data_IF_494554993001
#
_entry.id   IF_494554993001
#
_cell.length_a   1.000
_cell.length_b   1.000
_cell.length_c   1.000
_cell.angle_alpha   90.00
_cell.angle_beta   90.00
_cell.angle_gamma   90.00
#
_symmetry.space_group_name_H-M   'P 1'
#
loop_
_entity.id
_entity.type
_entity.pdbx_description
1 polymer ?
#
# COMPACT_ATOMS: atom_id res chain seq x y z
N UNK A 1 -1.37 14.92 -30.00
CA UNK A 1 -0.73 14.15 -28.88
C UNK A 1 -0.18 16.12 -28.21
N UNK A 2 -0.67 15.96 -26.87
CA UNK A 2 0.16 17.26 -26.22
C UNK A 2 1.82 17.01 -26.00
N UNK A 3 2.73 18.32 -25.67
CA UNK A 3 4.06 18.22 -25.92
C UNK A 3 4.26 17.22 -24.24
N UNK A 4 3.07 17.16 -23.58
CA UNK A 4 3.11 16.22 -21.87
C UNK A 4 2.61 14.83 -22.58
N UNK A 5 2.15 14.49 -23.15
CA UNK A 5 1.73 13.01 -23.65
C UNK A 5 3.54 12.66 -24.17
N UNK A 6 4.06 13.37 -24.69
CA UNK A 6 5.12 13.42 -25.70
C UNK A 6 6.47 12.85 -24.67
N UNK A 7 6.46 13.08 -23.79
CA UNK A 7 7.42 13.62 -22.77
C UNK A 7 7.56 12.70 -21.57
N UNK A 8 6.45 12.48 -21.16
CA UNK A 8 5.57 10.91 -20.38
C UNK A 8 5.79 9.39 -20.57
N UNK A 9 5.72 9.21 -21.64
CA UNK A 9 5.65 8.35 -22.56
C UNK A 9 7.19 7.25 -23.01
N UNK A 10 8.17 7.85 -23.73
CA UNK A 10 9.32 7.24 -24.76
C UNK A 10 10.37 7.77 -24.57
N UNK A 11 10.53 8.70 -23.65
CA UNK A 11 12.01 8.82 -23.79
C UNK A 11 13.09 9.37 -22.61
N UNK A 12 12.29 8.32 -21.73
CA UNK A 12 13.27 8.28 -20.30
C UNK A 12 14.54 7.88 -20.17
N UNK A 13 14.82 6.95 -21.78
CA UNK A 13 15.95 6.07 -21.67
C UNK A 13 16.84 6.07 -22.67
N UNK A 14 18.08 5.94 -22.77
CA UNK A 14 19.33 5.92 -23.33
C UNK A 14 20.58 5.56 -22.47
N UNK A 15 21.69 4.45 -22.77
CA UNK A 15 21.39 3.84 -24.22
C UNK A 15 20.94 2.76 -24.77
N UNK A 16 20.20 2.92 -26.11
CA UNK A 16 19.22 1.58 -26.03
C UNK A 16 20.20 0.33 -26.05
N UNK A 17 19.60 -0.95 -25.84
CA UNK A 17 20.11 -1.82 -25.85
C UNK A 17 20.71 -2.42 -27.14
N UNK A 18 21.44 -3.52 -27.87
CA UNK A 18 21.67 -4.01 -28.88
C UNK A 18 21.00 -4.60 -29.68
N UNK A 19 20.90 -4.54 -30.97
CA UNK A 19 20.48 -5.36 -32.14
C UNK A 19 19.06 -4.28 -32.76
N UNK A 20 17.87 -4.98 -33.03
CA UNK A 20 17.03 -4.76 -33.69
C UNK A 20 15.82 -3.71 -32.87
N UNK A 21 15.74 -3.88 -31.45
CA UNK A 21 15.15 -2.73 -30.57
C UNK A 21 16.20 -1.75 -30.40
N UNK A 22 17.17 -1.89 -30.87
CA UNK A 22 18.23 -0.40 -30.22
C UNK A 22 17.98 0.58 -31.88
N UNK A 23 17.60 -0.10 -33.25
CA UNK A 23 17.06 0.31 -34.74
C UNK A 23 15.92 0.81 -34.62
N UNK A 24 14.81 0.00 -33.73
CA UNK A 24 13.81 0.64 -33.61
C UNK A 24 13.91 1.77 -32.90
N UNK A 25 14.54 1.76 -31.71
CA UNK A 25 14.29 2.83 -31.05
C UNK A 25 15.36 4.61 -31.44
N UNK A 26 15.96 3.71 -32.07
CA UNK A 26 17.00 5.20 -32.61
C UNK A 26 15.96 5.81 -33.97
N UNK A 27 14.87 5.22 -34.51
CA UNK A 27 13.98 5.51 -35.01
C UNK A 27 12.77 6.00 -34.88
N UNK A 28 12.69 5.93 -33.44
CA UNK A 28 11.52 6.52 -32.83
C UNK A 28 12.01 7.74 -32.11
N UNK A 29 13.00 7.92 -31.60
CA UNK A 29 14.12 8.70 -31.33
C UNK A 29 14.25 9.95 -32.01
N UNK A 30 14.63 9.41 -33.43
CA UNK A 30 14.89 10.58 -34.38
C UNK A 30 13.12 11.58 -34.89
N UNK A 31 12.27 10.14 -34.83
CA UNK A 31 11.02 10.94 -34.92
C UNK A 31 10.39 12.27 -34.28
N UNK A 32 10.86 12.13 -33.04
CA UNK A 32 10.06 12.69 -31.85
C UNK A 32 11.28 13.95 -31.92
N UNK A 33 12.30 13.71 -31.82
CA UNK A 33 13.58 14.61 -31.68
C UNK A 33 12.98 16.00 -32.84
N UNK A 34 12.46 15.37 -34.47
CA UNK A 34 11.78 15.87 -35.42
C UNK A 34 10.66 16.60 -34.80
N UNK A 35 10.12 16.45 -33.86
CA UNK A 35 8.34 16.83 -33.67
C UNK A 35 8.60 17.80 -32.23
N UNK A 36 9.66 17.72 -31.90
CA UNK A 36 10.33 18.94 -30.46
C UNK A 36 11.34 19.18 -30.62
N UNK A 37 12.31 20.13 -31.51
CA UNK A 37 13.40 20.75 -31.36
C UNK A 37 14.58 20.96 -29.74
N UNK A 38 13.13 21.04 -28.89
CA UNK A 38 13.93 21.30 -27.46
C UNK A 38 13.93 20.17 -26.49
N UNK A 39 13.83 19.28 -27.10
CA UNK A 39 13.68 17.38 -26.28
C UNK A 39 15.37 17.04 -26.26
N UNK A 40 15.99 17.13 -25.16
CA UNK A 40 16.56 16.17 -24.36
C UNK A 40 16.60 14.98 -23.91
N UNK A 41 16.30 13.70 -24.35
CA UNK A 41 16.68 12.43 -23.84
C UNK A 41 16.76 12.31 -22.29
N UNK A 42 16.22 12.31 -21.39
CA UNK A 42 16.70 11.45 -20.00
C UNK A 42 17.57 10.24 -20.54
N UNK A 43 18.45 10.14 -19.41
CA UNK A 43 19.44 8.76 -19.21
C UNK A 43 18.47 7.46 -19.14
N UNK A 44 19.69 6.54 -19.85
CA UNK A 44 18.32 5.29 -19.69
C UNK A 44 18.49 5.52 -18.11
N UNK A 45 17.72 4.27 -17.39
CA UNK A 45 17.85 3.65 -16.21
C UNK A 45 19.45 2.92 -16.11
N UNK A 46 20.03 2.28 -15.05
CA UNK A 46 20.78 1.16 -15.07
C UNK A 46 20.26 -0.32 -15.18
N UNK A 47 20.10 -0.11 -16.37
CA UNK A 47 19.46 -2.06 -16.21
C UNK A 47 20.42 -3.57 -15.22
N UNK A 48 19.72 -3.99 -14.31
CA UNK A 48 20.63 -4.41 -13.71
C UNK A 48 20.56 -6.35 -13.82
N UNK A 49 19.15 -6.25 -14.41
CA UNK A 49 18.98 -7.66 -15.26
C UNK A 49 17.91 -7.92 -16.29
N UNK A 50 18.14 -9.19 -17.55
CA UNK A 50 17.30 -9.39 -18.23
C UNK A 50 17.35 -9.10 -19.83
N UNK A 51 16.32 -9.10 -20.36
CA UNK A 51 15.66 -10.37 -20.46
C UNK A 51 16.53 -11.56 -21.08
N UNK A 52 16.03 -12.53 -19.94
CA UNK A 52 16.51 -13.92 -19.95
C UNK A 52 16.12 -15.33 -20.37
N UNK A 53 16.47 -16.03 -20.71
CA UNK A 53 16.33 -17.45 -21.27
C UNK A 53 16.53 -18.45 -19.68
N UNK A 54 14.92 -18.74 -19.21
CA UNK A 54 14.50 -19.79 -18.50
C UNK A 54 14.61 -19.14 -16.68
N UNK A 55 14.34 -17.74 -16.62
CA UNK A 55 14.10 -17.45 -15.50
C UNK A 55 15.11 -16.79 -14.66
N UNK A 56 15.28 -16.00 -13.90
CA UNK A 56 16.51 -15.52 -12.74
C UNK A 56 16.46 -14.55 -11.46
N UNK A 57 17.06 -15.16 -10.82
CA UNK A 57 16.91 -14.56 -9.79
C UNK A 57 17.47 -12.86 -10.00
N UNK A 58 17.07 -11.98 -9.11
CA UNK A 58 17.18 -10.90 -9.11
C UNK A 58 17.91 -10.73 -7.98
N UNK A 59 19.06 -9.90 -7.74
CA UNK A 59 19.02 -9.38 -5.90
C UNK A 59 19.65 -7.58 -6.19
N UNK A 60 19.39 -7.08 -5.10
CA UNK A 60 19.62 -5.57 -5.34
C UNK A 60 20.58 -5.40 -3.36
N UNK A 61 21.54 -4.96 -3.12
CA UNK A 61 22.38 -5.21 -2.43
C UNK A 61 21.55 -3.50 -1.76
N UNK A 62 21.52 -2.88 -2.50
CA UNK A 62 21.08 -0.92 -1.83
C UNK A 62 20.27 -1.10 -1.95
N UNK A 63 19.06 -2.30 -2.04
CA UNK A 63 17.89 -2.44 -1.00
C UNK A 63 17.63 -3.39 -0.31
N UNK A 64 18.76 -4.60 0.09
CA UNK A 64 18.84 -5.38 1.00
C UNK A 64 17.49 -6.66 0.39
N UNK A 65 17.04 -7.05 -0.82
CA UNK A 65 16.20 -8.00 -1.46
C UNK A 65 16.42 -8.49 -2.63
N UNK A 66 16.14 -9.68 -2.70
CA UNK A 66 15.83 -10.09 -3.55
C UNK A 66 14.63 -11.00 -3.85
N UNK A 67 14.25 -11.39 -5.54
CA UNK A 67 13.13 -11.81 -6.07
C UNK A 67 13.37 -12.68 -7.30
N UNK A 68 12.58 -13.43 -7.68
CA UNK A 68 12.59 -13.83 -8.86
C UNK A 68 11.63 -14.03 -10.01
N UNK A 69 12.03 -13.52 -10.91
CA UNK A 69 11.46 -12.88 -12.27
C UNK A 69 11.47 -14.63 -12.98
N UNK A 70 10.49 -15.19 -13.30
CA UNK A 70 9.70 -16.54 -13.42
C UNK A 70 9.94 -17.08 -15.25
N UNK A 71 10.45 -18.21 -15.75
CA UNK A 71 11.02 -18.57 -16.79
C UNK A 71 9.96 -18.47 -17.86
N UNK A 72 8.39 -18.44 -17.57
CA UNK A 72 7.39 -17.63 -18.90
C UNK A 72 7.66 -16.67 -19.32
N UNK A 73 8.13 -15.92 -18.64
CA UNK A 73 8.12 -14.11 -18.75
C UNK A 73 9.17 -13.96 -18.49
N UNK A 74 10.20 -14.52 -18.50
CA UNK A 74 11.84 -13.65 -18.32
C UNK A 74 12.35 -13.18 -19.44
N UNK A 75 12.29 -13.71 -20.89
CA UNK A 75 12.58 -13.13 -21.97
C UNK A 75 11.78 -11.38 -21.72
N UNK A 76 10.61 -11.27 -21.47
CA UNK A 76 10.00 -9.93 -22.08
C UNK A 76 10.23 -9.16 -20.66
N UNK A 77 10.84 -9.11 -19.64
CA UNK A 77 11.49 -8.37 -18.52
C UNK A 77 12.62 -8.40 -18.39
N UNK A 78 13.05 -6.49 -18.01
CA UNK A 78 13.89 -6.14 -18.05
C UNK A 78 13.62 -5.55 -16.41
N UNK A 79 15.08 -5.47 -15.45
CA UNK A 79 14.42 -4.66 -14.04
C UNK A 79 15.86 -3.65 -14.12
N UNK A 80 15.61 -2.64 -13.79
CA UNK A 80 16.54 -1.63 -13.61
C UNK A 80 16.32 -1.44 -12.07
N UNK A 81 17.64 0.06 -11.47
CA UNK A 81 17.27 0.68 -10.55
C UNK A 81 16.21 1.85 -10.82
N UNK A 82 15.82 2.62 -10.39
CA UNK A 82 14.69 3.59 -10.48
C UNK A 82 14.65 4.66 -8.99
N UNK A 83 14.28 6.16 -9.94
CA UNK A 83 13.81 6.70 -8.50
C UNK A 83 12.37 6.48 -7.91
N UNK A 84 12.00 6.68 -6.82
CA UNK A 84 10.89 6.20 -6.43
C UNK A 84 10.02 7.81 -6.55
N UNK A 85 8.78 7.14 -6.94
CA UNK A 85 8.05 8.13 -7.63
C UNK A 85 7.29 9.46 -6.22
N UNK A 86 7.87 10.66 -6.58
CA UNK A 86 7.99 11.89 -6.02
C UNK A 86 8.59 11.90 -4.70
N UNK A 87 9.48 11.10 -4.25
CA UNK A 87 10.84 10.70 -3.41
C UNK A 87 11.78 11.21 -4.80
N UNK A 88 12.77 11.73 -5.02
CA UNK A 88 14.30 11.85 -5.84
C UNK A 88 15.02 11.13 -5.10
N UNK A 89 14.90 11.12 -3.49
CA UNK A 89 15.99 10.45 -2.92
C UNK A 89 15.71 8.64 -2.51
N UNK A 90 14.17 8.68 -3.11
CA UNK A 90 14.24 7.30 -3.01
C UNK A 90 14.33 6.17 -4.12
N UNK A 91 15.22 5.20 -3.48
CA UNK A 91 15.41 4.12 -4.26
C UNK A 91 14.44 3.02 -4.92
N UNK A 92 13.95 2.54 -5.82
CA UNK A 92 12.91 1.27 -6.33
C UNK A 92 13.59 0.95 -6.94
N UNK A 93 13.16 -0.45 -7.66
CA UNK A 93 13.75 -1.54 -8.36
C UNK A 93 12.41 -1.50 -9.75
N UNK A 94 12.64 -0.90 -10.94
CA UNK A 94 11.61 -1.04 -11.74
C UNK A 94 11.44 -2.02 -12.85
N UNK A 95 10.87 -2.49 -12.92
CA UNK A 95 10.53 -3.71 -14.34
C UNK A 95 9.81 -2.96 -15.00
N UNK A 96 10.69 -3.65 -16.36
CA UNK A 96 10.03 -3.15 -17.71
C UNK A 96 9.69 -4.28 -18.27
N UNK A 97 8.79 -3.89 -19.32
CA UNK A 97 8.06 -5.10 -20.52
C UNK A 97 8.88 -4.66 -21.77
N UNK A 98 9.45 -6.02 -22.28
CA UNK A 98 10.08 -5.68 -23.36
C UNK A 98 9.07 -6.81 -24.34
N UNK A 99 8.73 -6.20 -25.39
CA UNK A 99 7.60 -7.28 -26.47
C UNK A 99 8.78 -7.63 -27.52
N UNK A 100 8.58 -8.83 -27.45
CA UNK A 100 9.32 -9.39 -28.99
C UNK A 100 9.39 -8.40 -30.20
N UNK A 101 8.40 -7.62 -30.72
CA UNK A 101 7.93 -6.68 -31.76
C UNK A 101 8.83 -5.48 -32.00
N UNK A 102 9.45 -4.96 -30.66
CA UNK A 102 9.64 -3.64 -30.23
C UNK A 102 9.50 -2.58 -30.48
N UNK A 103 8.15 -2.52 -30.11
CA UNK A 103 6.68 -1.79 -30.59
C UNK A 103 7.61 -0.45 -29.89
N UNK A 104 7.64 -0.96 -28.30
CA UNK A 104 7.32 -0.10 -27.04
C UNK A 104 8.81 -1.09 -26.71
N UNK A 105 9.64 -0.15 -26.98
CA UNK A 105 10.72 -1.06 -26.08
C UNK A 105 10.94 -0.99 -24.70
N UNK A 106 10.55 -0.48 -23.89
CA UNK A 106 10.61 -0.56 -22.43
C UNK A 106 9.29 0.39 -21.74
N UNK A 107 8.09 -0.37 -21.57
CA UNK A 107 7.43 -0.62 -20.87
C UNK A 107 6.85 -0.30 -19.80
N UNK A 108 7.03 0.27 -18.75
CA UNK A 108 7.10 0.43 -17.24
C UNK A 108 5.84 -0.15 -16.54
N UNK A 109 5.82 -1.77 -15.77
CA UNK A 109 4.69 -2.42 -15.50
C UNK A 109 4.53 -2.47 -14.43
N UNK A 110 5.77 -2.59 -13.50
CA UNK A 110 5.69 -3.19 -12.05
C UNK A 110 6.64 -2.29 -11.35
N UNK A 111 6.83 -1.83 -10.14
CA UNK A 111 8.05 -1.03 -9.25
C UNK A 111 7.99 -1.86 -8.04
N UNK A 112 9.43 -2.48 -7.37
CA UNK A 112 9.31 -2.88 -6.02
C UNK A 112 10.15 -1.45 -5.36
N UNK A 113 9.25 -0.67 -4.21
CA UNK A 113 10.29 0.45 -3.61
C UNK A 113 10.06 0.11 -2.20
N UNK A 114 10.93 0.73 -1.31
CA UNK A 114 11.24 0.49 -0.32
C UNK A 114 10.26 2.06 0.77
N UNK A 115 9.89 1.59 1.71
CA UNK A 115 9.55 2.85 2.65
C UNK A 115 9.93 2.43 4.28
N UNK A 116 10.17 3.67 4.80
CA UNK A 116 10.59 3.76 6.11
C UNK A 116 9.03 3.19 6.68
N UNK A 117 9.45 2.61 7.94
CA UNK A 117 7.56 1.47 8.20
C UNK A 117 6.71 2.87 8.54
N UNK A 118 7.72 3.58 9.22
CA UNK A 118 6.44 4.97 9.90
C UNK A 118 5.62 5.27 8.64
N UNK A 119 6.66 6.29 8.03
CA UNK A 119 6.36 6.88 6.89
C UNK A 119 5.34 5.96 5.83
N UNK A 120 5.52 4.56 5.53
CA UNK A 120 4.50 3.93 4.85
C UNK A 120 2.84 4.02 5.54
N UNK A 121 2.83 3.42 6.83
CA UNK A 121 1.55 3.76 7.43
C UNK A 121 1.68 4.93 7.45
N UNK A 122 1.43 6.16 7.33
CA UNK A 122 0.98 7.21 8.01
C UNK A 122 0.07 7.51 7.13
N UNK A 123 -0.91 8.56 7.77
CA UNK A 123 -2.04 8.61 7.17
C UNK A 123 -2.72 9.45 6.09
N UNK A 124 -1.31 10.31 5.62
CA UNK A 124 -1.40 11.37 4.48
C UNK A 124 0.13 10.50 3.61
N UNK A 125 0.41 9.05 4.03
CA UNK A 125 1.14 8.95 2.99
C UNK A 125 0.28 8.81 1.55
N UNK A 126 1.10 9.24 0.45
CA UNK A 126 0.63 8.78 -0.45
C UNK A 126 0.71 7.60 -1.22
N UNK A 127 1.57 6.59 -0.38
CA UNK A 127 1.48 4.86 -0.74
C UNK A 127 -0.22 4.57 0.51
N UNK A 128 -0.51 4.97 1.25
CA UNK A 128 -1.87 4.41 1.52
C UNK A 128 -3.31 5.17 1.32
N UNK A 129 -2.89 6.35 0.91
CA UNK A 129 -3.90 6.81 0.04
C UNK A 129 -4.40 6.67 -1.31
N UNK A 130 -4.07 6.13 -1.85
CA UNK A 130 -3.98 6.07 -3.57
C UNK A 130 -5.45 4.73 -3.79
N UNK A 131 -6.16 4.98 -4.68
CA UNK A 131 -6.79 4.17 -5.35
C UNK A 131 -7.02 3.11 -5.40
N UNK A 132 -5.89 2.25 -6.07
CA UNK A 132 -5.42 1.35 -6.38
C UNK A 132 -4.21 0.58 -5.34
N UNK A 133 -4.45 1.05 -4.33
CA UNK A 133 -3.51 -0.28 -3.15
C UNK A 133 -1.98 -0.47 -3.23
N UNK A 134 -1.27 -0.15 -2.19
CA UNK A 134 -0.06 -0.92 -2.68
C UNK A 134 0.21 -1.91 -1.98
N UNK A 135 -0.08 -2.94 -2.81
CA UNK A 135 0.21 -4.13 -1.64
C UNK A 135 1.93 -4.29 -0.95
N UNK A 136 1.96 -4.51 0.37
CA UNK A 136 3.07 -4.91 0.99
C UNK A 136 3.44 -6.46 0.65
N UNK A 137 4.74 -6.15 -0.04
CA UNK A 137 5.71 -7.65 -0.61
C UNK A 137 6.21 -8.17 0.47
N UNK A 138 6.94 -7.13 1.44
CA UNK A 138 7.90 -7.97 2.02
C UNK A 138 7.94 -6.85 3.48
N UNK A 139 8.27 -7.11 4.43
CA UNK A 139 8.75 -5.97 6.03
C UNK A 139 10.21 -6.47 6.20
N UNK A 140 10.63 -5.70 6.74
CA UNK A 140 12.26 -5.67 7.54
C UNK A 140 12.00 -4.97 8.81
N UNK A 141 12.88 -4.90 10.15
CA UNK A 141 12.45 -3.91 11.31
C UNK A 141 12.38 -2.51 10.92
N UNK A 142 12.80 -1.81 9.59
CA UNK A 142 12.62 -0.58 9.42
C UNK A 142 11.71 -0.22 8.60
N UNK A 143 11.49 -1.13 7.70
CA UNK A 143 10.99 -0.81 6.31
C UNK A 143 9.87 -1.45 5.83
N UNK A 144 9.26 -1.30 5.00
CA UNK A 144 8.39 -1.84 4.33
C UNK A 144 8.95 -1.81 2.69
N UNK A 145 8.57 -3.07 2.33
CA UNK A 145 8.66 -2.81 0.37
C UNK A 145 7.71 -3.13 0.41
N UNK A 146 7.06 -2.55 -0.80
CA UNK A 146 5.67 -2.79 -1.70
C UNK A 146 5.61 -2.33 -2.99
N UNK A 147 5.03 -3.12 -3.24
CA UNK A 147 4.69 -3.42 -5.45
C UNK A 147 3.73 -1.76 -5.51
N UNK A 148 4.06 -1.59 -6.74
CA UNK A 148 2.80 -0.93 -7.61
C UNK A 148 3.09 -1.38 -8.70
N UNK A 149 1.55 -1.72 -9.08
CA UNK A 149 1.36 -2.31 -10.44
C UNK A 149 1.11 -1.30 -11.45
N UNK A 150 0.89 -1.81 -12.83
CA UNK A 150 0.92 -0.72 -14.05
C UNK A 150 0.29 0.83 -13.98
N UNK A 151 0.94 2.27 -13.71
CA UNK A 151 0.33 3.17 -13.09
C UNK A 151 -0.28 3.34 -14.76
N UNK A 152 -1.26 4.49 -14.54
CA UNK A 152 -1.81 4.42 -15.33
C UNK A 152 -1.20 5.82 -16.52
N UNK A 153 -0.79 4.67 -17.47
CA UNK A 153 0.29 6.06 -18.44
C UNK A 153 0.84 5.17 -19.70
N UNK A 154 0.58 3.48 -19.09
CA UNK A 154 1.21 2.74 -20.14
C UNK A 154 0.78 2.73 -21.59
N UNK A 155 2.08 3.23 -22.68
CA UNK A 155 1.64 3.18 -23.71
C UNK A 155 0.62 1.89 -24.25
N UNK A 156 0.82 1.10 -23.77
CA UNK A 156 -0.45 -0.23 -24.11
C UNK A 156 -1.78 0.10 -24.03
N UNK A 157 -2.42 0.68 -24.27
CA UNK A 157 -3.43 0.61 -23.84
C UNK A 157 -4.81 -0.96 -24.07
N UNK A 158 -6.15 -0.86 -23.96
CA UNK A 158 -7.12 -1.53 -24.10
C UNK A 158 -6.99 -2.49 -25.31
N UNK A 159 -7.09 -1.43 -26.26
CA UNK A 159 -7.22 -1.64 -27.49
C UNK A 159 -5.57 -1.99 -28.52
N UNK A 160 -4.35 -2.38 -28.00
CA UNK A 160 -3.40 -2.57 -28.75
C UNK A 160 -3.54 -4.46 -28.36
N UNK A 161 -2.65 -4.62 -29.43
CA UNK A 161 -2.68 -6.33 -29.49
C UNK A 161 -1.12 -6.74 -28.61
N UNK A 162 -1.23 -5.89 -28.05
CA UNK A 162 -0.16 -6.38 -27.01
C UNK A 162 -0.75 -6.30 -25.57
N UNK A 163 -2.24 -6.45 -25.22
CA UNK A 163 -2.67 -5.79 -23.90
C UNK A 163 -2.90 -7.11 -23.35
N UNK A 164 -3.09 -8.05 -24.07
CA UNK A 164 -3.58 -9.04 -23.10
C UNK A 164 -1.91 -9.94 -22.76
N UNK A 165 -0.92 -9.78 -23.60
CA UNK A 165 0.80 -10.38 -22.63
C UNK A 165 1.10 -9.79 -22.17
N UNK A 166 0.45 -8.09 -22.05
CA UNK A 166 1.09 -7.02 -21.36
C UNK A 166 0.68 -7.56 -20.23
N UNK A 167 -0.74 -7.83 -19.64
CA UNK A 167 -1.26 -7.74 -18.63
C UNK A 167 -1.29 -8.96 -18.08
N UNK A 168 -0.65 -10.16 -18.47
CA UNK A 168 -0.44 -11.30 -18.59
C UNK A 168 1.18 -11.36 -17.37
N UNK A 169 1.85 -10.92 -18.31
CA UNK A 169 3.18 -10.81 -17.98
C UNK A 169 3.42 -10.03 -16.78
N UNK A 170 2.59 -8.60 -16.88
CA UNK A 170 2.65 -8.08 -15.60
C UNK A 170 1.93 -9.00 -13.91
N UNK A 171 1.27 -9.41 -14.74
CA UNK A 171 0.32 -10.71 -13.17
C UNK A 171 1.14 -11.61 -12.95
N UNK A 172 2.11 -12.44 -13.98
CA UNK A 172 3.06 -13.35 -13.34
C UNK A 172 3.94 -12.84 -12.69
N UNK A 173 4.74 -11.99 -12.84
CA UNK A 173 5.49 -10.90 -12.14
C UNK A 173 5.47 -10.75 -10.77
N UNK A 174 3.95 -9.86 -10.95
CA UNK A 174 3.82 -9.58 -9.77
C UNK A 174 3.43 -10.78 -8.67
N UNK A 175 2.65 -11.71 -9.05
CA UNK A 175 2.63 -12.91 -8.26
C UNK A 175 3.96 -13.91 -7.78
N UNK A 176 4.96 -13.72 -8.58
CA UNK A 176 6.12 -14.30 -8.51
C UNK A 176 6.86 -13.77 -7.37
N UNK A 177 6.60 -12.39 -7.69
CA UNK A 177 7.19 -11.47 -6.57
C UNK A 177 6.95 -11.14 -5.24
N UNK A 178 5.64 -11.34 -5.21
CA UNK A 178 5.06 -11.55 -4.04
C UNK A 178 5.27 -13.15 -2.90
N UNK A 179 5.61 -13.38 -3.59
CA UNK A 179 6.15 -15.31 -3.32
C UNK A 179 7.26 -15.85 -3.39
N UNK A 180 8.21 -14.40 -3.96
CA UNK A 180 9.60 -15.18 -3.76
C UNK A 180 10.76 -14.19 -3.40
N UNK A 181 10.01 -12.97 -2.72
CA UNK A 181 10.55 -11.67 -2.28
C UNK A 181 11.75 -12.13 -0.87
N UNK A 182 12.47 -11.92 -0.81
CA UNK A 182 13.38 -11.74 0.60
C UNK A 182 13.98 -10.36 0.61
N UNK A 183 13.99 -10.24 1.64
CA UNK A 183 14.54 -9.08 2.29
C UNK A 183 15.48 -9.35 3.64
N UNK A 184 16.67 -8.63 4.11
CA UNK A 184 17.38 -8.45 4.97
C UNK A 184 16.49 -8.17 6.10
N UNK A 185 16.96 -9.13 7.08
CA UNK A 185 16.25 -8.64 8.92
C UNK A 185 14.89 -8.96 8.48
N UNK A 186 14.56 -9.86 8.11
CA UNK A 186 12.75 -9.83 7.68
C UNK A 186 12.14 -9.90 9.13
N UNK A 187 11.07 -9.47 8.95
CA UNK A 187 10.31 -8.89 9.79
C UNK A 187 8.88 -9.75 9.58
N UNK A 188 8.17 -10.18 10.58
CA UNK A 188 6.70 -10.39 10.17
C UNK A 188 5.64 -9.76 9.63
N UNK A 189 4.82 -9.78 9.03
CA UNK A 189 3.83 -9.15 8.66
C UNK A 189 3.14 -9.23 9.32
N UNK A 190 2.32 -8.67 10.10
CA UNK A 190 1.22 -8.87 10.95
C UNK A 190 -0.05 -9.17 10.06
N UNK A 191 -0.85 -10.19 10.59
CA UNK A 191 -1.66 -10.82 9.91
C UNK A 191 -3.29 -10.95 10.86
N UNK A 192 -3.90 -11.00 10.51
CA UNK A 192 -5.66 -10.98 11.06
C UNK A 192 -5.92 -12.67 11.36
N UNK A 193 -6.22 -12.79 12.49
CA UNK A 193 -6.48 -13.82 13.38
C UNK A 193 -7.91 -14.02 13.15
N UNK A 194 -8.56 -14.61 12.38
CA UNK A 194 -10.13 -15.06 11.88
C UNK A 194 -10.54 -15.54 13.31
N UNK A 195 -9.86 -16.45 14.26
CA UNK A 195 -10.45 -17.09 15.36
C UNK A 195 -10.53 -15.74 16.20
N UNK A 196 -9.38 -15.37 16.28
CA UNK A 196 -9.17 -14.09 17.59
C UNK A 196 -10.76 -13.12 17.36
N UNK A 197 -10.54 -12.59 15.72
CA UNK A 197 -11.60 -11.78 15.27
C UNK A 197 -12.85 -12.22 15.88
N UNK A 198 -13.61 -13.24 15.70
CA UNK A 198 -14.89 -13.94 16.06
C UNK A 198 -15.40 -14.10 17.58
N UNK A 199 -13.73 -14.79 18.59
CA UNK A 199 -14.28 -14.59 19.74
C UNK A 199 -14.36 -13.28 20.43
N UNK A 200 -13.17 -11.93 20.02
CA UNK A 200 -13.98 -10.89 20.39
C UNK A 200 -15.15 -10.11 19.95
N UNK A 201 -15.26 -10.33 18.99
CA UNK A 201 -16.81 -9.98 18.59
C UNK A 201 -17.85 -10.61 19.29
N UNK A 202 -17.87 -11.26 19.95
CA UNK A 202 -18.80 -12.39 20.70
C UNK A 202 -18.41 -11.92 22.35
N UNK A 203 -17.41 -11.45 22.77
CA UNK A 203 -17.06 -10.82 24.10
C UNK A 203 -17.21 -9.53 24.24
N UNK A 204 -17.15 -8.62 23.05
CA UNK A 204 -17.24 -7.34 22.74
C UNK A 204 -19.15 -7.27 22.85
N UNK A 205 -19.92 -8.10 22.19
CA UNK A 205 -21.80 -8.58 22.45
C UNK A 205 -21.86 -8.42 23.77
N UNK A 206 -21.67 -8.83 24.41
CA UNK A 206 -21.27 -9.29 25.85
C UNK A 206 -21.69 -8.11 26.66
N UNK A 207 -21.31 -7.27 26.24
CA UNK A 207 -20.75 -5.90 27.21
C UNK A 207 -21.81 -4.62 26.62
N UNK A 208 -22.69 -5.18 25.59
CA UNK A 208 -23.50 -4.03 24.76
C UNK A 208 -23.37 -2.74 25.06
N UNK A 209 -24.38 -1.99 25.32
CA UNK A 209 -23.98 -0.32 25.11
C UNK A 209 -22.61 0.35 26.06
N UNK A 210 -22.39 -0.25 26.65
CA UNK A 210 -20.71 -0.02 27.05
C UNK A 210 -19.65 0.83 26.23
N UNK A 211 -19.76 2.38 26.58
CA UNK A 211 -18.17 2.09 25.55
C UNK A 211 -17.03 1.54 25.83
N UNK A 212 -15.87 2.05 24.92
CA UNK A 212 -14.67 1.05 24.23
C UNK A 212 -13.56 1.79 24.68
N UNK A 213 -13.06 1.96 25.47
CA UNK A 213 -11.75 2.95 25.49
C UNK A 213 -10.74 2.36 24.98
N UNK A 214 -9.68 3.87 24.75
CA UNK A 214 -8.40 3.76 23.62
C UNK A 214 -7.30 3.27 23.59
N UNK A 215 -7.53 2.83 25.10
CA UNK A 215 -6.54 1.39 25.34
C UNK A 215 -7.40 0.00 25.40
N UNK A 216 -8.36 -0.27 25.89
CA UNK A 216 -9.27 -1.35 25.80
C UNK A 216 -9.38 -1.56 23.85
N UNK A 217 -9.15 -0.40 22.89
CA UNK A 217 -9.68 -0.83 21.57
C UNK A 217 -7.87 -1.05 21.20
N UNK A 218 -6.74 -0.53 21.54
CA UNK A 218 -5.56 -0.99 21.12
C UNK A 218 -5.12 -2.49 21.82
N UNK A 219 -5.63 -3.03 22.99
CA UNK A 219 -5.31 -4.71 23.28
C UNK A 219 -5.95 -5.40 21.98
N UNK A 220 -7.20 -4.73 21.99
CA UNK A 220 -8.16 -5.39 21.21
C UNK A 220 -7.49 -5.52 19.61
N UNK A 221 -6.95 -4.52 19.28
CA UNK A 221 -6.50 -4.68 17.92
C UNK A 221 -5.01 -5.56 17.82
N UNK A 222 -4.29 -4.84 19.12
CA UNK A 222 -3.06 -5.88 19.16
C UNK A 222 -3.39 -7.92 19.03
N UNK A 223 -4.44 -7.93 20.13
CA UNK A 223 -5.41 -9.05 20.03
C UNK A 223 -6.13 -10.02 18.87
N UNK A 224 -6.19 -9.05 17.81
CA UNK A 224 -6.90 -9.49 16.51
C UNK A 224 -5.56 -9.97 15.66
N UNK A 225 -4.52 -9.49 15.82
CA UNK A 225 -3.35 -10.33 14.71
C UNK A 225 -2.26 -11.00 15.05
N UNK A 226 -1.95 -11.88 14.41
CA UNK A 226 -0.76 -12.76 14.48
C UNK A 226 0.36 -12.33 13.84
N UNK A 227 1.43 -12.63 14.54
CA UNK A 227 2.80 -12.29 14.32
C UNK A 227 3.67 -12.52 15.23
N UNK A 228 4.53 -13.33 14.72
CA UNK A 228 5.72 -14.10 15.50
C UNK A 228 6.64 -12.90 16.08
N UNK A 229 7.00 -11.33 15.76
CA UNK A 229 7.78 -10.96 16.44
C UNK A 229 6.83 -9.95 17.75
N UNK A 230 5.22 -10.30 18.42
CA UNK A 230 4.59 -9.47 19.04
C UNK A 230 5.29 -9.72 20.77
N UNK A 231 6.45 -10.63 20.76
CA UNK A 231 6.71 -10.26 22.02
C UNK A 231 8.06 -9.18 21.99
N UNK A 232 8.36 -9.11 21.14
CA UNK A 232 9.40 -7.93 20.75
C UNK A 232 9.40 -6.82 21.44
N UNK A 233 10.36 -5.88 21.77
CA UNK A 233 10.35 -4.72 22.85
C UNK A 233 10.22 -3.67 21.44
N UNK A 234 8.75 -2.59 21.58
CA UNK A 234 8.49 -1.53 20.85
C UNK A 234 8.96 -0.46 21.55
N UNK A 235 9.22 0.90 21.02
CA UNK A 235 9.42 1.97 21.53
C UNK A 235 7.90 2.37 21.79
N UNK A 236 8.01 3.40 23.10
CA UNK A 236 6.72 3.79 24.00
C UNK A 236 7.00 5.16 23.84
N UNK A 237 6.07 6.06 22.54
CA UNK A 237 6.33 7.72 23.05
C UNK A 237 5.06 8.08 23.53
N UNK A 238 4.45 8.14 24.46
CA UNK A 238 3.35 8.54 24.87
C UNK A 238 3.93 8.44 26.61
N UNK A 239 3.66 9.75 27.35
CA UNK A 239 3.97 10.04 28.49
C UNK A 239 2.94 9.58 29.71
N UNK A 240 1.87 9.56 28.97
CA UNK A 240 0.55 8.89 30.26
C UNK A 240 0.10 7.30 29.94
N UNK A 241 1.34 6.86 29.16
CA UNK A 241 0.99 5.51 29.51
C UNK A 241 1.67 5.02 30.32
N UNK A 242 1.33 3.77 31.23
CA UNK A 242 2.09 3.03 31.80
C UNK A 242 3.43 1.94 31.39
N UNK A 243 4.46 2.30 31.72
CA UNK A 243 5.20 1.61 30.89
C UNK A 243 4.80 0.20 31.38
N UNK A 244 5.05 -1.29 31.09
CA UNK A 244 4.71 -2.52 31.29
C UNK A 244 3.82 -3.14 31.69
N UNK A 245 2.62 -2.26 30.66
CA UNK A 245 1.32 -2.32 31.19
C UNK A 245 1.10 -3.15 29.73
N UNK A 246 -0.29 -4.01 29.38
CA UNK A 246 -0.64 -4.74 28.66
C UNK A 246 -1.20 -3.80 27.87
N UNK A 247 -1.95 -2.46 28.03
CA UNK A 247 -1.88 -1.35 27.31
C UNK A 247 -0.35 -0.77 26.56
N UNK A 248 0.62 -0.93 27.19
CA UNK A 248 2.22 0.19 26.75
C UNK A 248 2.37 -1.25 25.47
N UNK A 249 2.59 -2.31 25.97
CA UNK A 249 2.64 -3.57 24.89
C UNK A 249 2.00 -3.20 23.25
N UNK A 250 0.74 -3.15 23.81
CA UNK A 250 0.36 -3.23 22.40
C UNK A 250 0.08 -1.84 21.86
N UNK A 251 0.33 -0.65 22.40
CA UNK A 251 0.26 0.54 21.72
C UNK A 251 1.65 0.74 21.02
N UNK A 252 2.79 0.53 21.97
CA UNK A 252 4.23 0.74 21.25
C UNK A 252 3.95 -0.73 20.10
N UNK A 253 3.45 -1.49 20.13
CA UNK A 253 3.60 -2.55 18.51
C UNK A 253 2.84 -1.65 17.47
N UNK A 254 1.56 -1.55 17.55
CA UNK A 254 0.12 -0.92 16.81
C UNK A 254 1.08 0.96 16.28
N UNK A 255 2.10 1.43 16.79
CA UNK A 255 2.61 2.65 17.14
C UNK A 255 3.67 2.15 15.67
N UNK A 256 4.46 1.32 16.72
CA UNK A 256 5.49 0.97 15.27
C UNK A 256 5.19 0.38 14.61
N UNK A 257 4.28 -0.24 13.81
CA UNK A 257 3.47 -0.39 12.67
C UNK A 257 2.69 0.86 11.90
N UNK A 258 2.73 2.33 12.85
CA UNK A 258 1.96 2.91 12.17
C UNK A 258 0.15 2.67 12.15
N UNK A 259 -0.36 2.03 12.87
CA UNK A 259 -1.56 1.48 12.74
C UNK A 259 -2.46 2.33 13.98
N UNK A 260 -1.27 2.82 15.00
CA UNK A 260 -1.64 4.16 15.93
C UNK A 260 -0.49 5.35 15.56
N UNK A 261 -1.50 6.38 14.61
CA UNK A 261 -0.93 7.83 14.28
C UNK A 261 -1.33 8.75 15.36
N UNK A 262 -0.05 9.23 15.77
CA UNK A 262 -0.42 10.71 16.61
C UNK A 262 -0.09 12.26 15.72
N UNK A 263 0.13 12.45 14.37
CA UNK A 263 0.92 12.72 13.71
C UNK A 263 -0.56 13.64 12.60
N UNK A 264 -0.29 14.70 12.51
CA UNK A 264 -0.60 15.47 11.23
C UNK A 264 -0.35 15.45 9.87
N UNK A 265 -0.58 15.28 8.90
CA UNK A 265 -0.26 15.77 7.28
C UNK A 265 1.15 16.29 6.97
N UNK A 266 1.28 17.87 8.16
CA UNK A 266 2.37 18.21 8.22
C UNK A 266 3.52 17.76 9.37
N UNK A 267 3.50 17.06 10.06
CA UNK A 267 3.67 15.94 10.98
C UNK A 267 4.13 16.86 12.20
N UNK A 268 2.95 17.60 12.58
CA UNK A 268 2.61 18.07 13.86
C UNK A 268 2.36 17.00 15.14
N UNK A 269 2.63 16.90 16.15
CA UNK A 269 1.78 16.04 17.00
C UNK A 269 0.75 16.41 17.80
N UNK A 270 -0.68 15.52 17.07
CA UNK A 270 -1.43 16.64 17.46
C UNK A 270 -1.97 16.22 19.13
N UNK A 271 -1.70 15.25 19.50
CA UNK A 271 -2.11 14.89 20.73
C UNK A 271 -0.79 15.22 22.08
N UNK A 272 0.55 16.23 21.49
CA UNK A 272 1.29 16.05 22.44
C UNK A 272 1.97 15.56 23.41
N UNK A 273 2.47 13.73 22.64
CA UNK A 273 2.66 12.83 22.87
C UNK A 273 1.87 12.20 24.18
N UNK A 274 0.49 12.44 23.92
CA UNK A 274 -0.33 11.85 24.64
C UNK A 274 -1.32 10.95 23.98
N UNK A 275 -1.45 9.65 24.77
CA UNK A 275 -2.19 8.57 24.07
C UNK A 275 -3.56 8.57 24.72
N UNK A 276 -4.16 9.45 26.04
CA UNK A 276 -5.27 9.58 26.59
C UNK A 276 -6.23 7.61 26.66
N UNK A 277 -4.92 6.90 27.38
CA UNK A 277 -5.70 5.67 27.44
C UNK A 277 -7.24 5.24 27.99
N UNK A 278 -7.19 6.45 29.16
CA UNK A 278 -8.99 6.38 29.81
C UNK A 278 -10.06 6.77 28.73
N UNK A 279 -9.46 7.42 27.97
CA UNK A 279 -10.91 8.35 27.12
C UNK A 279 -11.36 7.07 26.39
N UNK A 280 -12.74 7.40 26.24
CA UNK A 280 -13.51 6.66 25.16
C UNK A 280 -12.91 6.68 24.03
N UNK A 281 -12.73 5.52 22.98
CA UNK A 281 -12.46 5.92 21.29
C UNK A 281 -13.89 5.92 20.78
N UNK A 282 -13.50 6.45 19.87
CA UNK A 282 -14.90 7.01 18.94
C UNK A 282 -15.24 6.57 18.01
N UNK A 283 -16.26 6.39 17.36
CA UNK A 283 -16.30 5.55 16.25
C UNK A 283 -15.29 5.81 14.84
N UNK A 284 -15.35 6.72 14.67
CA UNK A 284 -14.11 7.25 13.51
C UNK A 284 -12.55 7.23 14.14
N UNK A 285 -12.33 6.99 15.24
CA UNK A 285 -10.74 6.34 15.71
C UNK A 285 -11.16 5.06 15.38
N UNK A 286 -12.24 4.12 16.36
CA UNK A 286 -12.16 2.80 15.85
C UNK A 286 -12.24 2.32 14.84
N UNK A 287 -13.10 2.69 13.51
CA UNK A 287 -13.29 2.37 12.30
C UNK A 287 -11.88 2.08 11.62
N UNK A 288 -11.16 2.95 11.93
CA UNK A 288 -9.91 3.33 11.13
C UNK A 288 -8.77 2.65 11.55
N UNK A 289 -8.74 2.57 12.72
CA UNK A 289 -8.02 1.71 13.45
C UNK A 289 -8.47 0.04 12.94
N UNK A 290 -9.29 -0.44 12.87
CA UNK A 290 -10.15 -1.56 12.72
C UNK A 290 -9.96 -1.68 11.13
N UNK A 291 -9.53 -0.65 10.03
CA UNK A 291 -9.41 -0.93 8.41
C UNK A 291 -8.03 -1.00 8.72
N UNK A 292 -7.18 -0.28 9.17
CA UNK A 292 -5.64 -0.55 9.49
C UNK A 292 -5.06 -1.49 9.85
N UNK A 293 -5.65 -2.50 10.28
CA UNK A 293 -4.97 -3.49 10.79
C UNK A 293 -4.88 -4.60 9.44
N UNK A 294 -6.15 -4.51 8.40
CA UNK A 294 -5.54 -5.00 6.87
C UNK A 294 -4.43 -4.89 6.26
N UNK A 295 -3.51 -3.64 6.59
CA UNK A 295 -2.51 -3.23 6.02
C UNK A 295 -2.33 -2.89 4.89
N UNK A 296 -4.04 -2.51 4.25
CA UNK A 296 -4.31 -2.38 3.21
C UNK A 296 -4.60 -0.82 2.77
N UNK A 297 -4.62 0.34 1.81
CA UNK A 297 -5.08 1.31 1.70
C UNK A 297 -6.23 1.26 2.18
N UNK A 298 -7.31 2.45 2.51
CA UNK A 298 -8.25 2.71 2.82
C UNK A 298 -9.45 3.26 0.99
N UNK A 299 -9.57 2.04 0.84
CA UNK A 299 -10.46 2.65 -0.87
C UNK A 299 -11.15 4.33 -0.68
N UNK A 300 -10.31 5.25 -1.74
CA UNK A 300 -11.10 6.55 -1.84
C UNK A 300 -12.56 6.21 -1.83
N UNK A 301 -13.40 6.93 -1.42
CA UNK A 301 -15.35 6.98 -1.54
C UNK A 301 -15.32 7.25 -2.62
N UNK A 302 -15.83 6.09 -3.39
CA UNK A 302 -16.19 6.32 -4.38
C UNK A 302 -17.97 6.33 -4.62
N UNK A 303 -18.33 7.51 -5.35
CA UNK A 303 -20.22 7.36 -5.37
C UNK A 303 -20.33 8.11 -4.25
N UNK A 304 -21.67 7.88 -3.77
CA UNK A 304 -22.66 8.46 -3.02
C UNK A 304 -21.75 8.54 -1.63
N UNK A 305 -21.17 9.72 -0.96
CA UNK A 305 -20.74 9.79 0.42
C UNK A 305 -22.00 10.32 1.27
N UNK A 306 -21.52 10.13 2.34
CA UNK A 306 -22.30 10.48 3.84
C UNK A 306 -22.10 12.15 3.72
N UNK A 307 -23.90 12.25 3.42
CA UNK A 307 -24.30 13.48 3.55
C UNK A 307 -23.45 14.87 4.60
N UNK A 308 -23.16 14.10 5.93
CA UNK A 308 -22.91 14.87 7.02
C UNK A 308 -21.73 14.39 7.76
N UNK A 309 -20.74 14.02 6.94
CA UNK A 309 -19.56 13.30 7.05
C UNK A 309 -18.74 14.52 5.41
N UNK A 310 -18.01 15.50 5.99
CA UNK A 310 -17.14 16.46 5.38
C UNK A 310 -16.16 15.62 4.25
N UNK A 311 -15.95 16.03 2.89
CA UNK A 311 -14.49 15.51 2.18
C UNK A 311 -13.63 15.68 3.14
N UNK A 312 -13.33 16.97 4.07
CA UNK A 312 -12.54 17.69 4.69
C UNK A 312 -12.22 17.10 6.33
N UNK A 313 -13.26 16.15 6.56
CA UNK A 313 -13.09 15.21 7.92
C UNK A 313 -12.13 14.26 7.72
N UNK A 314 -11.22 14.29 8.57
CA UNK A 314 -9.59 13.41 8.75
C UNK A 314 -10.20 12.07 8.34
N UNK A 315 -11.16 11.51 9.10
CA UNK A 315 -11.68 10.17 8.72
C UNK A 315 -12.25 9.49 7.77
N UNK A 316 -12.95 10.56 6.81
CA UNK A 316 -14.17 10.86 6.01
C UNK A 316 -13.84 9.30 4.59
N UNK A 317 -12.82 8.90 4.75
CA UNK A 317 -12.82 7.30 3.39
C UNK A 317 -12.80 6.34 4.40
N UNK A 318 -12.13 6.39 5.91
CA UNK A 318 -12.71 5.27 6.62
C UNK A 318 -14.07 5.54 7.48
N UNK A 319 -15.20 6.06 7.51
CA UNK A 319 -16.56 5.87 7.74
C UNK A 319 -17.33 5.93 6.97
N UNK A 320 -17.03 6.28 5.84
CA UNK A 320 -17.28 6.03 4.49
C UNK A 320 -17.21 4.28 4.08
N UNK A 321 -16.41 4.14 4.12
CA UNK A 321 -16.07 2.74 4.06
C UNK A 321 -17.14 1.70 5.23
N UNK A 322 -16.66 1.95 6.42
CA UNK A 322 -17.18 1.24 7.00
C UNK A 322 -18.34 1.21 7.02
N UNK A 323 -19.24 2.55 7.03
CA UNK A 323 -20.77 2.29 6.36
C UNK A 323 -20.71 1.56 5.36
N UNK A 324 -20.67 1.63 4.23
CA UNK A 324 -20.60 0.68 3.21
C UNK A 324 -21.06 -0.82 2.97
N UNK A 325 -19.46 -1.17 4.09
CA UNK A 325 -19.46 -2.21 4.50
C UNK A 325 -20.64 -2.99 5.96
N UNK A 326 -21.22 -2.23 6.04
CA UNK A 326 -22.27 -2.35 6.92
C UNK A 326 -21.14 -2.51 8.42
N UNK A 327 -20.39 -2.23 8.70
CA UNK A 327 -19.47 -2.05 10.18
C UNK A 327 -20.15 -1.02 11.07
N UNK A 328 -20.67 0.22 10.31
CA UNK A 328 -21.59 1.30 11.02
C UNK A 328 -22.72 1.71 10.41
N UNK A 329 -23.83 1.42 11.38
CA UNK A 329 -25.22 1.99 11.08
C UNK A 329 -25.52 3.48 11.32
N UNK A 330 -26.48 3.93 10.87
CA UNK A 330 -26.91 5.31 10.65
C UNK A 330 -27.71 5.48 11.86
N UNK A 331 -27.44 6.63 12.86
CA UNK A 331 -28.78 6.80 13.69
C UNK A 331 -29.42 7.93 13.30
N UNK A 332 -30.60 8.42 12.93
CA UNK A 332 -31.04 9.27 12.65
C UNK A 332 -30.92 9.77 11.02
N UNK A 333 -30.33 8.98 10.48
CA UNK A 333 -29.57 9.65 9.26
C UNK A 333 -27.87 10.17 9.42
N UNK A 334 -27.28 10.00 10.55
CA UNK A 334 -25.97 10.21 11.05
C UNK A 334 -25.10 9.40 12.04
N UNK A 335 -23.94 9.20 11.02
CA UNK A 335 -22.97 8.14 11.51
C UNK A 335 -22.40 8.29 13.06
N UNK A 336 -22.90 9.98 13.83
CA UNK A 336 -22.15 10.06 14.64
C UNK A 336 -20.71 9.71 14.71
N UNK A 337 -19.61 10.01 14.23
CA UNK A 337 -18.50 9.65 14.12
C UNK A 337 -17.50 9.93 14.84
N UNK A 338 -17.76 11.19 15.44
CA UNK A 338 -17.01 11.59 16.73
C UNK A 338 -17.82 11.55 18.16
N UNK A 339 -18.95 10.90 18.27
CA UNK A 339 -19.65 9.94 19.32
C UNK A 339 -18.55 8.66 20.00
N UNK A 340 -18.50 8.66 21.23
CA UNK A 340 -17.60 7.23 21.65
C UNK A 340 -18.34 5.83 20.68
N UNK A 341 -17.89 4.47 20.21
CA UNK A 341 -17.95 4.04 20.06
C UNK A 341 -18.65 2.51 20.97
N UNK A 342 -20.08 1.90 21.00
CA UNK A 342 -20.09 1.17 21.88
C UNK A 342 -19.59 -0.06 21.88
N UNK A 343 -19.16 -1.24 22.61
CA UNK A 343 -19.03 -2.25 22.42
C UNK A 343 -19.78 -2.99 21.26
N UNK A 344 -21.22 -3.00 21.11
CA UNK A 344 -21.98 -3.71 20.64
C UNK A 344 -22.09 -3.15 19.02
N UNK A 345 -21.08 -1.70 19.09
CA UNK A 345 -21.23 -1.74 17.62
C UNK A 345 -19.77 -2.27 17.03
N UNK A 346 -18.47 -1.99 17.97
CA UNK A 346 -17.37 -2.60 17.74
C UNK A 346 -17.48 -4.03 17.37
N UNK A 347 -19.00 -4.87 18.11
CA UNK A 347 -18.73 -6.30 17.78
C UNK A 347 -19.33 -6.77 15.98
N UNK A 348 -20.58 -5.77 15.98
CA UNK A 348 -21.14 -4.94 14.35
C UNK A 348 -19.65 -5.71 13.69
N UNK A 349 -18.87 -4.51 13.83
CA UNK A 349 -17.54 -4.08 13.17
C UNK A 349 -16.88 -5.27 12.85
N UNK A 350 -16.38 -5.83 13.64
CA UNK A 350 -16.13 -7.41 13.87
C UNK A 350 -16.45 -8.06 13.49
N UNK A 351 -17.70 -8.51 13.67
CA UNK A 351 -18.77 -9.99 13.04
C UNK A 351 -18.13 -9.72 11.03
N UNK A 352 -18.61 -8.10 10.69
CA UNK A 352 -18.46 -7.91 9.03
C UNK A 352 -17.03 -8.23 8.99
N UNK A 353 -15.83 -7.87 9.28
CA UNK A 353 -14.90 -8.36 9.37
C UNK A 353 -14.93 -9.98 9.14
N UNK A 354 -15.04 -10.50 10.02
CA UNK A 354 -15.09 -12.23 10.39
C UNK A 354 -15.53 -12.76 9.14
N UNK A 355 -16.53 -12.04 8.46
CA UNK A 355 -17.85 -13.07 7.55
C UNK A 355 -17.20 -12.52 6.28
N UNK A 356 -16.53 -11.24 6.49
CA UNK A 356 -16.24 -10.73 4.49
C UNK A 356 -15.37 -10.23 4.25
N UNK A 357 -14.16 -10.13 5.78
CA UNK A 357 -12.90 -9.36 5.34
C UNK A 357 -12.84 -7.95 5.00
N UNK A 358 -12.17 -7.25 4.44
CA UNK A 358 -11.89 -6.09 3.87
C UNK A 358 -12.47 -5.96 2.09
N UNK A 359 -13.68 -5.97 2.03
CA UNK A 359 -13.85 -5.83 0.60
C UNK A 359 -13.76 -4.70 -0.20
N UNK A 360 -13.71 -4.27 -1.53
CA UNK A 360 -14.18 -3.02 -2.23
C UNK A 360 -15.62 -2.90 -2.52
N UNK A 361 -16.28 -1.98 -1.65
CA UNK A 361 -17.32 -1.72 -1.81
C UNK A 361 -17.46 -0.97 -3.31
N UNK A 362 -18.90 -1.71 -3.74
CA UNK A 362 -19.07 -1.90 -5.06
C UNK A 362 -18.56 -2.58 -5.94
N UNK A 363 -17.61 -3.46 -5.97
CA UNK A 363 -17.26 -4.53 -6.98
C UNK A 363 -17.47 -5.39 -6.31
N UNK A 364 -18.57 -6.31 -6.65
CA UNK A 364 -19.10 -7.97 -6.71
C UNK A 364 -17.72 -8.65 -7.99
N UNK A 365 -17.15 -9.49 -6.73
CA UNK A 365 -16.10 -10.37 -7.12
C UNK A 365 -17.08 -11.35 -7.54
#
# INVERSE_FOLDING_TARGET
MTDEAVRGGLLMYLPAPEGALAEHYAARLAELQEQSAEYTPEPWPEFLAGPAEGGYEFCSEELGLSFTVPAEVSQKVAVASGVKYNDPDGTSITLYYVPENGRYPFTMFYMVAESPRGDFFRPDSWYYSTSTGHPIAAMSENSVYFTMGPLGGSEIGRDDPLWDDFIETSTAVSAAIRETIVVDDPSSIPELDTAAVSSAADELAARGDAALTRAEAAQLAFGLLSAENKAEAYPLDYTDVEPGSDAAQAIAYLASYGLLTRYSMDGEDLDGGLFRPDEDITRAEFVTLLHRLSLKPCPLAYGKMLENVGIDYWACSYVDYAWKCGWLELTDGDIRADEPITCAEAAQALKCVAENGYPIPGVDF
#
